data_IF_430674905724
#
_entry.id   IF_430674905724
#
_cell.length_a   1.000
_cell.length_b   1.000
_cell.length_c   1.000
_cell.angle_alpha   90.00
_cell.angle_beta   90.00
_cell.angle_gamma   90.00
#
_symmetry.space_group_name_H-M   'P 1'
#
loop_
_entity.id
_entity.type
_entity.pdbx_description
1 polymer ?
#
# COMPACT_ATOMS: atom_id res chain seq x y z
N UNK A 1 -8.18 -14.71 24.60
CA UNK A 1 -8.06 -14.12 23.96
C UNK A 1 -6.60 -14.20 22.79
N UNK A 2 -5.37 -14.70 23.33
CA UNK A 2 -4.40 -15.26 22.57
C UNK A 2 -4.77 -16.13 21.28
N UNK A 3 -5.33 -16.97 21.45
CA UNK A 3 -6.16 -17.81 20.79
C UNK A 3 -6.97 -17.58 19.43
N UNK A 4 -7.52 -16.14 19.89
CA UNK A 4 -8.68 -15.23 19.39
C UNK A 4 -7.74 -14.63 18.11
N UNK A 5 -6.56 -14.33 18.58
CA UNK A 5 -5.42 -13.38 17.55
C UNK A 5 -4.81 -14.36 16.73
N UNK A 6 -4.65 -15.71 17.33
CA UNK A 6 -4.04 -16.25 16.07
C UNK A 6 -4.82 -16.76 14.96
N UNK A 7 -6.44 -17.14 15.84
CA UNK A 7 -7.16 -17.08 14.81
C UNK A 7 -7.73 -16.14 13.60
N UNK A 8 -7.63 -15.35 14.07
CA UNK A 8 -7.91 -13.32 13.15
C UNK A 8 -6.34 -13.76 12.05
N UNK A 9 -5.44 -14.37 12.68
CA UNK A 9 -4.37 -14.07 11.41
C UNK A 9 -4.73 -15.18 10.60
N UNK A 10 -5.23 -16.47 11.19
CA UNK A 10 -5.04 -17.37 10.24
C UNK A 10 -6.85 -17.39 9.00
N UNK A 11 -7.57 -16.85 9.56
CA UNK A 11 -8.79 -16.28 8.83
C UNK A 11 -7.91 -15.72 7.82
N UNK A 12 -7.73 -14.52 7.94
CA UNK A 12 -7.01 -13.29 6.97
C UNK A 12 -5.98 -14.22 6.38
N UNK A 13 -5.08 -15.21 6.55
CA UNK A 13 -4.04 -16.06 5.44
C UNK A 13 -4.94 -17.22 4.89
N UNK A 14 -5.83 -17.49 5.23
CA UNK A 14 -7.17 -18.40 4.43
C UNK A 14 -7.79 -17.28 3.63
N UNK A 15 -8.09 -16.19 3.40
CA UNK A 15 -8.61 -15.54 2.78
C UNK A 15 -7.84 -15.28 1.61
N UNK A 16 -6.50 -14.99 2.16
CA UNK A 16 -5.64 -14.33 0.96
C UNK A 16 -5.22 -15.89 -0.04
N UNK A 17 -5.10 -16.68 0.19
CA UNK A 17 -5.04 -17.98 0.02
C UNK A 17 -5.99 -18.33 -1.33
N UNK A 18 -7.28 -17.49 -1.17
CA UNK A 18 -8.33 -17.99 -2.40
C UNK A 18 -7.46 -17.40 -3.78
N UNK A 19 -6.77 -17.09 -4.20
CA UNK A 19 -6.16 -16.48 -5.03
C UNK A 19 -4.90 -17.06 -5.52
N UNK A 20 -3.67 -17.31 -4.60
CA UNK A 20 -2.55 -18.21 -4.75
C UNK A 20 -1.98 -19.50 -3.95
N UNK A 21 -1.41 -19.92 -4.66
CA UNK A 21 -0.72 -21.14 -3.93
C UNK A 21 0.72 -20.68 -2.72
N UNK A 22 0.49 -20.95 -0.95
CA UNK A 22 1.32 -20.45 -0.37
C UNK A 22 2.68 -21.10 -0.01
N UNK A 23 3.09 -21.53 -1.43
CA UNK A 23 4.37 -22.24 -0.63
C UNK A 23 6.18 -22.09 -0.51
N UNK A 24 6.08 -20.26 -0.54
CA UNK A 24 7.15 -19.88 -0.62
C UNK A 24 7.10 -18.34 -0.53
N UNK A 25 7.11 -17.88 0.73
CA UNK A 25 7.30 -16.09 1.25
C UNK A 25 8.52 -16.07 2.06
N UNK A 26 8.21 -14.58 1.44
CA UNK A 26 9.28 -13.67 2.05
C UNK A 26 8.71 -12.76 3.02
N UNK A 27 8.86 -12.57 4.20
CA UNK A 27 8.85 -12.16 5.20
C UNK A 27 9.68 -10.50 5.40
N UNK A 28 9.45 -9.74 5.15
CA UNK A 28 10.16 -8.65 5.36
C UNK A 28 9.73 -7.40 6.81
N UNK A 29 11.06 -7.40 7.35
CA UNK A 29 10.88 -6.75 8.87
C UNK A 29 11.22 -5.49 9.09
N UNK A 30 11.07 -4.97 10.04
CA UNK A 30 11.55 -3.41 10.56
C UNK A 30 12.36 -3.43 12.02
N UNK A 31 12.16 -4.93 11.95
CA UNK A 31 12.83 -5.02 13.75
C UNK A 31 11.61 -4.58 14.85
N UNK A 32 10.84 -3.98 14.87
CA UNK A 32 9.77 -3.33 15.70
C UNK A 32 8.95 -4.93 16.32
N UNK A 33 7.97 -4.38 17.33
CA UNK A 33 7.35 -5.03 17.71
C UNK A 33 6.05 -5.92 16.74
N UNK A 34 6.02 -5.17 15.64
CA UNK A 34 4.79 -5.45 15.12
C UNK A 34 5.58 -6.79 14.49
N UNK A 35 6.93 -6.70 13.92
CA UNK A 35 7.59 -7.60 12.89
C UNK A 35 7.84 -8.95 14.12
N UNK A 36 7.50 -9.15 15.26
CA UNK A 36 7.74 -10.18 15.97
C UNK A 36 6.94 -10.35 16.57
N UNK A 37 5.78 -10.23 16.34
CA UNK A 37 3.94 -10.88 16.04
C UNK A 37 4.02 -11.50 15.02
N UNK A 38 4.31 -10.48 14.01
CA UNK A 38 4.07 -11.14 12.81
C UNK A 38 5.13 -12.83 12.40
N UNK A 39 6.37 -12.28 13.02
CA UNK A 39 6.91 -13.82 13.03
C UNK A 39 6.57 -15.00 13.48
N UNK A 40 6.12 -14.62 14.77
CA UNK A 40 5.40 -16.04 16.16
C UNK A 40 4.17 -16.01 15.34
N UNK A 41 3.58 -15.48 14.65
CA UNK A 41 2.06 -16.16 14.20
C UNK A 41 2.39 -16.55 12.79
N UNK A 42 3.42 -16.70 12.08
CA UNK A 42 3.85 -17.33 10.74
C UNK A 42 4.57 -18.28 11.54
N UNK A 43 5.08 -18.48 12.21
CA UNK A 43 6.03 -19.73 12.83
C UNK A 43 4.89 -20.42 13.40
N UNK A 44 4.26 -20.16 14.25
CA UNK A 44 3.00 -21.22 14.77
C UNK A 44 1.98 -21.74 13.29
N UNK A 45 1.59 -20.71 12.68
CA UNK A 45 0.76 -21.31 11.45
C UNK A 45 1.56 -22.23 10.66
N UNK A 46 2.98 -22.24 10.12
CA UNK A 46 3.67 -23.15 9.31
C UNK A 46 3.99 -24.76 10.46
N UNK A 47 4.09 -24.63 11.91
CA UNK A 47 4.16 -25.68 12.38
C UNK A 47 2.56 -26.42 12.74
N UNK A 48 1.28 -25.69 12.57
CA UNK A 48 -0.27 -26.24 12.65
C UNK A 48 -0.63 -26.47 11.64
N UNK A 49 -0.34 -25.51 10.32
CA UNK A 49 -1.04 -26.01 9.36
C UNK A 49 -0.52 -26.22 7.78
N UNK A 50 0.94 -25.78 7.77
CA UNK A 50 1.67 -25.72 6.41
C UNK A 50 3.06 -26.53 7.16
N UNK A 51 3.29 -27.18 7.09
CA UNK A 51 4.72 -27.67 8.14
C UNK A 51 5.73 -27.43 7.02
N UNK A 52 5.26 -27.96 5.23
CA UNK A 52 6.35 -27.88 4.01
C UNK A 52 6.21 -25.95 3.90
N UNK A 53 5.94 -25.17 4.68
CA UNK A 53 5.68 -23.62 3.64
C UNK A 53 7.66 -23.46 3.96
N UNK A 54 7.84 -23.29 2.70
CA UNK A 54 9.40 -22.16 2.90
C UNK A 54 9.52 -21.12 2.97
N UNK A 55 10.32 -20.88 4.39
CA UNK A 55 10.15 -19.27 5.08
C UNK A 55 11.31 -18.64 4.85
N UNK A 56 11.44 -17.15 4.18
CA UNK A 56 12.89 -16.06 4.29
C UNK A 56 12.51 -15.02 4.72
N UNK A 57 13.40 -14.87 5.89
CA UNK A 57 13.40 -13.17 6.19
C UNK A 57 14.21 -12.50 5.99
N UNK A 58 13.72 -11.29 5.35
CA UNK A 58 14.59 -10.16 4.76
C UNK A 58 14.19 -8.74 5.81
N UNK A 59 15.69 -8.61 6.48
CA UNK A 59 15.95 -7.06 6.89
C UNK A 59 16.53 -6.39 6.22
N UNK A 60 16.59 -4.75 6.14
CA UNK A 60 16.56 -3.93 5.50
C UNK A 60 17.42 -2.79 6.17
N UNK A 61 19.00 -2.74 6.42
CA UNK A 61 19.56 -1.90 7.81
C UNK A 61 19.72 -0.55 6.98
N UNK A 62 19.01 0.47 7.34
CA UNK A 62 19.15 2.13 6.68
C UNK A 62 20.23 2.45 7.22
N UNK A 63 21.32 2.14 8.23
CA UNK A 63 22.30 2.49 9.01
C UNK A 63 22.30 3.91 9.22
N UNK A 64 20.65 4.23 9.56
CA UNK A 64 20.67 5.61 10.31
C UNK A 64 20.83 6.04 11.63
N UNK A 65 20.88 4.63 12.45
CA UNK A 65 21.24 4.22 14.00
C UNK A 65 22.85 4.12 13.91
N UNK A 66 23.51 4.60 14.89
CA UNK A 66 24.38 3.82 15.29
C UNK A 66 24.06 2.68 16.45
N UNK A 67 23.32 2.15 16.74
CA UNK A 67 22.96 0.84 17.33
C UNK A 67 22.64 -0.11 16.46
N UNK A 68 22.49 0.61 14.78
CA UNK A 68 21.87 -0.73 14.14
C UNK A 68 22.29 -1.74 13.80
N UNK A 69 23.89 -2.24 14.40
CA UNK A 69 24.71 -3.41 14.29
C UNK A 69 23.87 -4.48 15.28
N UNK A 70 23.50 -3.38 16.88
CA UNK A 70 23.07 -4.20 17.58
C UNK A 70 21.34 -5.11 17.22
N UNK A 71 20.93 -4.06 16.72
CA UNK A 71 19.56 -4.56 16.44
C UNK A 71 19.73 -5.53 15.32
N UNK A 72 20.64 -5.98 14.10
CA UNK A 72 20.72 -6.66 13.35
C UNK A 72 20.88 -8.25 14.12
N UNK A 73 21.81 -7.93 15.11
CA UNK A 73 22.52 -8.50 15.47
C UNK A 73 20.79 -9.27 16.69
N UNK A 74 20.10 -8.75 17.48
CA UNK A 74 18.50 -9.35 17.88
C UNK A 74 17.98 -9.74 16.89
N UNK A 75 17.47 -8.89 15.84
CA UNK A 75 16.88 -9.77 14.41
C UNK A 75 17.33 -11.33 14.06
N UNK A 76 18.75 -11.06 13.89
CA UNK A 76 19.47 -12.72 13.39
C UNK A 76 19.44 -13.74 14.60
N UNK A 77 19.23 -13.31 16.24
CA UNK A 77 19.15 -14.47 17.18
C UNK A 77 17.71 -14.59 17.31
N UNK A 78 16.32 -13.90 16.66
CA UNK A 78 15.40 -14.50 16.74
C UNK A 78 14.94 -15.40 15.85
N UNK A 79 15.81 -15.68 14.48
CA UNK A 79 15.26 -15.97 13.45
C UNK A 79 16.14 -17.64 13.30
N UNK A 80 17.71 -17.44 14.49
CA UNK A 80 18.18 -18.23 13.92
C UNK A 80 17.88 -19.80 14.19
N UNK A 81 16.71 -20.38 15.33
CA UNK A 81 16.60 -21.90 15.49
C UNK A 81 15.85 -22.09 14.63
N UNK A 82 15.12 -21.82 12.94
CA UNK A 82 14.50 -22.09 11.85
C UNK A 82 14.44 -22.35 10.69
N UNK A 83 14.72 -20.56 10.57
CA UNK A 83 14.87 -20.41 9.40
C UNK A 83 15.81 -19.37 8.78
N UNK A 84 15.98 -19.06 7.38
CA UNK A 84 17.23 -17.88 6.86
C UNK A 84 16.60 -16.78 6.76
N UNK A 85 17.39 -16.31 7.09
CA UNK A 85 17.59 -14.30 7.08
C UNK A 85 18.92 -13.87 5.72
N UNK A 86 18.05 -12.76 5.20
CA UNK A 86 19.12 -11.79 4.49
C UNK A 86 18.82 -10.87 5.38
N UNK A 87 20.12 -9.70 5.03
CA UNK A 87 19.78 -8.45 5.63
C UNK A 87 21.32 -8.01 4.46
N UNK A 88 19.91 -6.78 4.21
CA UNK A 88 21.17 -5.65 3.56
C UNK A 88 21.50 -4.75 3.92
N UNK A 89 22.64 -4.17 3.83
CA UNK A 89 22.79 -2.78 4.79
C UNK A 89 22.60 -1.53 3.57
N UNK A 90 22.35 -0.46 4.00
CA UNK A 90 22.53 0.40 2.79
C UNK A 90 23.78 1.50 3.26
N UNK A 91 24.74 1.88 3.10
CA UNK A 91 25.69 2.49 3.59
C UNK A 91 25.79 4.15 3.08
N UNK A 92 24.93 4.32 2.21
CA UNK A 92 24.24 5.82 2.26
C UNK A 92 23.29 5.70 3.45
N UNK A 93 23.27 6.82 4.13
CA UNK A 93 21.93 7.76 4.90
C UNK A 93 21.36 8.48 3.35
N UNK A 94 20.31 7.65 3.28
CA UNK A 94 19.15 8.37 2.53
C UNK A 94 18.84 9.55 3.14
N UNK A 95 18.68 10.64 2.20
CA UNK A 95 18.50 12.01 3.27
C UNK A 95 16.90 12.22 3.44
N UNK A 96 16.19 11.29 3.07
CA UNK A 96 14.34 11.02 2.81
C UNK A 96 13.70 9.82 2.98
N UNK A 97 12.89 9.74 4.15
CA UNK A 97 12.37 9.05 4.25
C UNK A 97 11.49 7.80 3.11
N UNK A 98 11.27 8.71 2.14
CA UNK A 98 10.46 8.65 0.86
C UNK A 98 11.41 7.60 0.11
N UNK A 99 12.53 8.38 -0.14
CA UNK A 99 13.61 7.55 -0.91
C UNK A 99 14.18 5.95 -0.12
N UNK A 100 14.18 6.32 1.36
CA UNK A 100 14.53 5.13 1.50
C UNK A 100 13.42 3.84 1.96
N UNK A 101 12.44 4.56 1.74
CA UNK A 101 11.40 3.45 1.19
C UNK A 101 11.59 2.81 0.13
N UNK A 102 11.67 3.58 -0.98
CA UNK A 102 11.40 3.03 -2.35
C UNK A 102 12.79 2.39 -2.38
N UNK A 103 14.14 2.42 -2.04
CA UNK A 103 15.16 1.56 -2.20
C UNK A 103 14.73 0.57 -1.17
N UNK A 104 14.16 0.40 -0.12
CA UNK A 104 13.70 -0.50 0.67
C UNK A 104 12.70 -1.88 -0.17
N UNK A 105 11.86 -1.61 -0.61
CA UNK A 105 11.17 -2.19 -1.60
C UNK A 105 11.32 -2.29 -2.78
N UNK A 106 12.43 -1.70 -3.49
CA UNK A 106 13.08 -2.32 -4.43
C UNK A 106 14.13 -3.45 -4.19
N UNK A 107 14.88 -3.80 -2.82
CA UNK A 107 15.81 -4.49 -2.68
C UNK A 107 15.11 -5.54 -2.43
N UNK A 108 13.53 -5.54 -1.62
CA UNK A 108 12.86 -6.75 -1.15
C UNK A 108 12.26 -7.16 -2.53
N UNK A 109 11.83 -6.34 -3.15
CA UNK A 109 11.17 -6.65 -4.65
C UNK A 109 12.28 -7.73 -5.20
N UNK A 110 13.43 -6.94 -6.02
CA UNK A 110 14.79 -8.15 -6.32
C UNK A 110 15.20 -9.29 -5.73
N UNK A 111 15.27 -9.36 -4.76
CA UNK A 111 15.21 -10.51 -3.70
C UNK A 111 14.20 -11.62 -3.86
N UNK A 112 12.79 -10.85 -3.97
CA UNK A 112 12.04 -12.01 -3.93
C UNK A 112 11.97 -12.63 -5.66
N UNK A 113 12.18 -11.61 -6.46
CA UNK A 113 12.19 -12.55 -7.81
C UNK A 113 13.63 -12.99 -8.01
N UNK A 114 14.88 -12.79 -7.54
CA UNK A 114 15.91 -13.86 -7.43
C UNK A 114 15.94 -15.29 -7.26
N UNK A 115 15.15 -15.18 -5.52
CA UNK A 115 15.23 -16.14 -4.56
C UNK A 115 13.50 -17.14 -5.07
N UNK A 116 12.91 -16.54 -5.84
CA UNK A 116 11.69 -17.58 -6.34
C UNK A 116 10.16 -17.29 -5.31
N UNK A 117 10.17 -16.10 -4.62
CA UNK A 117 9.85 -16.04 -3.34
C UNK A 117 8.25 -14.98 -3.86
N UNK A 118 7.67 -15.83 -4.52
CA UNK A 118 6.20 -14.85 -5.50
C UNK A 118 5.22 -14.03 -4.15
N UNK A 119 5.38 -14.45 -2.68
CA UNK A 119 4.63 -13.32 -1.79
C UNK A 119 5.49 -12.86 -0.94
N UNK A 120 5.81 -11.89 -0.72
CA UNK A 120 6.17 -10.66 0.38
C UNK A 120 5.49 -10.38 1.64
N UNK A 121 5.21 -10.86 2.61
CA UNK A 121 4.37 -10.27 3.79
C UNK A 121 5.42 -9.37 4.64
N UNK A 122 4.75 -8.46 4.77
CA UNK A 122 4.92 -7.14 5.84
C UNK A 122 3.64 -7.16 7.09
N UNK A 123 4.56 -6.55 8.31
CA UNK A 123 3.73 -6.49 9.83
C UNK A 123 3.04 -5.40 9.65
N UNK A 124 2.23 -4.89 8.53
CA UNK A 124 1.63 -3.37 8.65
C UNK A 124 0.46 -3.71 9.61
N UNK A 125 -0.14 -2.70 10.39
CA UNK A 125 -1.23 -3.00 11.23
C UNK A 125 -2.28 -1.90 10.59
N UNK A 126 -3.64 -1.75 11.65
CA UNK A 126 -4.43 -1.08 11.52
C UNK A 126 -4.39 0.04 11.75
N UNK A 127 -2.94 0.68 12.43
CA UNK A 127 -2.77 1.78 13.07
C UNK A 127 -1.80 2.28 12.03
N UNK A 128 -1.22 1.72 11.29
CA UNK A 128 -0.42 2.32 9.99
C UNK A 128 -1.13 2.76 8.81
N UNK A 129 -2.31 1.94 8.94
CA UNK A 129 -3.42 1.86 7.78
C UNK A 129 -3.59 3.53 7.98
N UNK A 130 -4.43 3.72 9.28
CA UNK A 130 -4.88 5.65 9.68
C UNK A 130 -4.33 6.35 9.80
N UNK A 131 -2.69 6.03 10.09
CA UNK A 131 -1.70 6.91 9.62
C UNK A 131 -1.17 7.09 8.45
N UNK A 132 -1.43 6.30 7.61
CA UNK A 132 -1.17 6.67 6.09
C UNK A 132 -2.27 7.39 5.63
N UNK A 133 -3.86 6.92 5.69
CA UNK A 133 -4.59 7.63 5.60
C UNK A 133 -4.62 9.33 5.78
N UNK A 134 -4.29 9.50 7.33
CA UNK A 134 -4.17 11.10 7.79
C UNK A 134 -3.02 11.76 6.87
N UNK A 135 -2.10 11.71 6.62
CA UNK A 135 -0.90 11.63 6.26
C UNK A 135 -1.38 12.05 4.48
N UNK A 136 -2.26 11.31 3.95
CA UNK A 136 -2.57 11.42 2.37
C UNK A 136 -3.67 12.40 2.76
N UNK A 137 -4.72 12.31 3.43
CA UNK A 137 -5.50 13.50 3.30
C UNK A 137 -5.20 14.99 3.47
N UNK A 138 -4.19 15.24 4.70
CA UNK A 138 -2.92 16.34 5.13
C UNK A 138 -2.81 16.51 3.94
N UNK A 139 -2.00 15.74 2.71
CA UNK A 139 -1.20 16.91 1.90
C UNK A 139 -2.12 16.74 0.35
N UNK A 140 -3.76 16.39 0.54
CA UNK A 140 -4.73 16.76 -0.37
C UNK A 140 -4.33 15.36 -1.53
N UNK A 141 -5.22 14.01 -1.27
CA UNK A 141 -5.67 12.57 -2.28
C UNK A 141 -6.88 12.32 -2.86
N UNK A 142 -7.30 11.57 -3.83
CA UNK A 142 -7.96 11.45 -3.92
C UNK A 142 -8.38 10.13 -3.24
N UNK A 143 -9.69 9.53 -3.07
CA UNK A 143 -10.16 8.46 -2.79
C UNK A 143 -8.94 6.97 -3.10
N UNK A 144 -8.15 6.88 -4.44
CA UNK A 144 -7.70 5.82 -4.29
C UNK A 144 -6.27 6.07 -3.48
N UNK A 145 -5.65 7.36 -3.03
CA UNK A 145 -4.90 7.27 -2.09
C UNK A 145 -5.42 7.24 -0.80
N UNK A 146 -6.06 7.95 -0.43
CA UNK A 146 -7.29 7.32 0.98
C UNK A 146 -6.96 6.08 1.32
N UNK A 147 -7.63 5.33 0.44
CA UNK A 147 -7.90 3.88 0.45
C UNK A 147 -6.82 2.89 -0.13
N UNK A 148 -5.28 3.64 -0.02
CA UNK A 148 -4.33 2.88 -0.70
C UNK A 148 -3.77 1.72 -0.29
N UNK A 149 -4.15 1.88 1.29
CA UNK A 149 -3.21 0.43 2.25
C UNK A 149 -4.37 -0.41 2.15
N UNK A 150 -3.80 -1.64 1.41
CA UNK A 150 -4.73 -2.51 1.19
C UNK A 150 -4.25 -4.20 1.74
N UNK A 151 -4.90 -4.55 2.07
CA UNK A 151 -4.60 -6.01 2.32
C UNK A 151 -3.49 -6.90 1.68
N UNK A 152 -3.91 -7.03 0.40
CA UNK A 152 -3.28 -7.70 -0.52
C UNK A 152 -3.02 -6.59 -1.99
N UNK A 153 -1.82 -6.88 -2.31
CA UNK A 153 -1.81 -5.96 -3.37
C UNK A 153 -0.67 -6.87 -4.63
N UNK A 154 -0.84 -6.38 -6.37
CA UNK A 154 0.43 -7.25 -6.80
C UNK A 154 1.06 -5.65 -6.82
N UNK A 155 2.32 -6.27 -7.04
CA UNK A 155 3.59 -5.18 -7.03
C UNK A 155 4.28 -5.04 -8.59
N UNK A 156 3.99 -6.40 -8.94
CA UNK A 156 4.34 -6.65 -10.58
C UNK A 156 3.78 -8.61 -10.45
N UNK A 157 3.67 -8.61 -12.06
CA UNK A 157 2.91 -10.04 -12.04
C UNK A 157 3.42 -11.49 -11.49
N UNK A 158 4.55 -11.39 -11.14
CA UNK A 158 5.12 -12.20 -10.40
C UNK A 158 5.16 -12.38 -8.51
N UNK A 159 5.10 -10.95 -8.18
CA UNK A 159 5.38 -10.49 -6.55
C UNK A 159 4.07 -10.01 -6.27
N UNK A 160 3.51 -10.13 -5.06
CA UNK A 160 2.31 -10.01 -4.30
C UNK A 160 2.77 -9.61 -3.17
N UNK A 161 2.09 -8.71 -2.66
CA UNK A 161 2.37 -8.13 -1.45
C UNK A 161 1.49 -8.50 -0.19
N UNK A 162 1.57 -9.09 0.69
CA UNK A 162 0.34 -9.04 1.98
C UNK A 162 0.54 -8.67 2.76
N UNK A 163 -0.54 -8.32 3.89
CA UNK A 163 -0.67 -7.37 4.85
C UNK A 163 -1.27 -8.72 5.80
N UNK A 164 -0.99 -9.31 6.52
CA UNK A 164 -2.20 -9.58 7.41
C UNK A 164 -2.48 -9.18 8.50
N UNK A 165 -1.66 -8.64 9.51
CA UNK A 165 -1.94 -7.92 10.51
C UNK A 165 -2.67 -6.51 10.12
N UNK A 166 -3.26 -5.95 8.78
CA UNK A 166 -3.49 -5.01 8.82
C UNK A 166 -5.32 -4.29 9.46
N UNK A 167 -5.54 -5.86 9.99
CA UNK A 167 -6.75 -5.52 10.93
C UNK A 167 -6.41 -5.61 12.38
N UNK A 168 -4.92 -5.98 12.68
CA UNK A 168 -4.54 -5.75 14.26
C UNK A 168 -4.75 -4.49 14.83
N UNK A 169 -5.27 -4.43 16.19
CA UNK A 169 -4.89 -3.07 17.01
C UNK A 169 -3.84 -2.99 17.38
N UNK A 170 -3.08 -1.52 17.63
CA UNK A 170 -1.91 -1.78 18.62
C UNK A 170 -2.16 -2.61 19.83
N UNK A 171 -3.29 -2.72 20.62
CA UNK A 171 -3.84 -3.09 22.07
C UNK A 171 -3.66 -5.10 21.28
N UNK A 172 -3.93 -5.10 20.27
CA UNK A 172 -3.80 -6.92 19.80
C UNK A 172 -2.49 -7.25 19.89
N UNK A 173 -1.68 -6.20 19.17
CA UNK A 173 0.09 -6.19 18.86
C UNK A 173 0.69 -6.63 20.35
N UNK A 174 -0.06 -5.42 21.06
CA UNK A 174 0.94 -5.40 22.54
C UNK A 174 0.53 -6.35 23.65
N UNK A 175 -0.48 -7.02 23.42
CA UNK A 175 -1.12 -7.99 23.97
C UNK A 175 -0.61 -9.26 23.77
N UNK A 176 -0.39 -9.82 22.69
CA UNK A 176 0.42 -10.56 22.30
C UNK A 176 1.32 -10.88 22.23
N UNK A 177 2.25 -9.74 22.22
CA UNK A 177 4.15 -9.79 22.39
C UNK A 177 4.25 -10.03 24.21
N UNK A 178 3.23 -9.32 24.76
CA UNK A 178 3.27 -9.08 26.54
C UNK A 178 3.15 -11.02 26.77
N UNK A 179 2.02 -11.21 26.39
CA UNK A 179 1.84 -12.89 26.26
C UNK A 179 2.72 -13.80 25.92
N UNK A 180 3.74 -13.71 25.35
CA UNK A 180 4.27 -14.69 24.32
C UNK A 180 5.78 -14.05 24.91
N UNK A 181 5.92 -13.26 26.04
CA UNK A 181 7.26 -12.37 26.45
C UNK A 181 8.19 -12.30 25.59
N UNK A 182 8.10 -11.51 24.13
CA UNK A 182 8.51 -11.44 23.17
C UNK A 182 9.55 -10.42 23.08
N UNK A 183 10.78 -10.61 22.93
CA UNK A 183 11.79 -9.59 23.42
C UNK A 183 11.85 -8.53 22.35
N UNK A 184 11.04 -6.90 22.79
CA UNK A 184 10.45 -6.19 21.83
C UNK A 184 12.35 -5.27 22.06
N UNK A 185 12.47 -5.45 21.09
CA UNK A 185 13.38 -3.81 20.42
C UNK A 185 13.58 -2.51 21.07
N UNK A 186 13.19 -2.02 21.36
CA UNK A 186 13.18 -0.36 22.25
C UNK A 186 13.89 0.56 21.00
N UNK A 187 12.74 1.38 20.77
CA UNK A 187 13.65 2.22 18.97
C UNK A 187 13.01 3.36 19.95
N UNK A 188 14.16 3.90 20.46
CA UNK A 188 14.42 6.01 20.72
C UNK A 188 13.70 6.23 19.83
N UNK A 189 13.49 6.54 18.22
CA UNK A 189 12.81 7.00 17.48
C UNK A 189 11.41 7.40 17.39
N UNK A 190 10.68 6.30 18.09
CA UNK A 190 9.56 6.44 17.91
C UNK A 190 9.01 7.34 18.77
N UNK A 191 9.98 8.18 19.48
CA UNK A 191 9.85 8.83 20.68
C UNK A 191 10.22 10.68 19.68
N UNK A 192 10.81 10.63 18.72
CA UNK A 192 10.70 11.69 17.69
C UNK A 192 9.92 12.47 17.50
N UNK A 193 8.71 13.52 17.57
CA UNK A 193 8.10 14.16 17.31
C UNK A 193 7.78 15.04 16.07
N UNK A 194 9.35 14.96 15.77
CA UNK A 194 9.74 15.80 14.44
C UNK A 194 8.96 15.17 13.34
N UNK A 195 9.02 13.66 13.62
CA UNK A 195 8.65 12.68 12.59
C UNK A 195 6.83 13.22 12.47
N UNK A 196 6.51 13.18 11.48
CA UNK A 196 4.67 13.58 11.09
C UNK A 196 4.10 12.37 11.84
N UNK A 197 4.82 11.06 11.60
CA UNK A 197 4.17 9.83 11.83
C UNK A 197 4.10 9.58 13.40
N UNK A 198 4.91 9.99 14.08
CA UNK A 198 4.86 9.89 15.35
C UNK A 198 4.31 11.23 16.00
N UNK A 199 3.76 11.96 15.55
CA UNK A 199 3.19 13.42 15.72
C UNK A 199 1.63 13.09 15.62
N UNK A 200 1.28 12.28 15.14
CA UNK A 200 -0.11 11.99 14.70
C UNK A 200 -0.26 10.67 15.67
N UNK A 201 0.58 9.57 15.56
CA UNK A 201 0.34 8.36 17.07
C UNK A 201 -0.22 8.97 17.95
N UNK A 202 0.81 10.07 18.52
CA UNK A 202 1.00 10.41 20.03
C UNK A 202 0.53 11.37 20.69
N UNK A 203 0.22 11.98 19.78
CA UNK A 203 -0.51 13.35 20.03
C UNK A 203 -1.91 13.62 19.64
N UNK A 204 -2.11 13.37 17.78
CA UNK A 204 -3.10 13.81 17.21
C UNK A 204 -4.27 12.93 17.11
N UNK A 205 -3.88 11.78 17.34
CA UNK A 205 -4.59 10.56 17.39
C UNK A 205 -5.68 10.60 18.85
N UNK A 206 -4.31 10.54 19.76
CA UNK A 206 -5.17 10.69 21.50
C UNK A 206 -6.35 11.79 21.35
N UNK A 207 -5.84 12.60 21.08
CA UNK A 207 -6.09 14.32 21.00
C UNK A 207 -7.99 14.29 20.61
N UNK A 208 -7.67 13.89 18.79
CA UNK A 208 -9.24 13.58 18.78
C UNK A 208 -10.01 12.69 19.37
N UNK A 209 -9.44 11.30 20.17
CA UNK A 209 -10.20 10.37 21.25
C UNK A 209 -10.40 10.80 22.65
N UNK A 210 -9.97 11.72 22.64
CA UNK A 210 -10.33 12.65 24.08
C UNK A 210 -10.93 13.88 23.87
N UNK A 211 -11.39 14.55 22.74
CA UNK A 211 -12.00 15.54 22.63
C UNK A 211 -13.29 15.38 21.60
N UNK A 212 -12.95 15.17 20.85
CA UNK A 212 -14.17 14.52 19.61
C UNK A 212 -14.85 13.59 19.82
N UNK A 213 -14.21 12.04 19.57
CA UNK A 213 -15.01 10.90 19.55
C UNK A 213 -13.77 10.09 20.22
N UNK A 214 -14.80 8.86 21.09
CA UNK A 214 -13.85 7.94 21.66
C UNK A 214 -13.66 6.59 20.45
N UNK A 215 -12.42 6.13 20.27
CA UNK A 215 -12.14 5.21 19.42
C UNK A 215 -12.41 5.58 17.58
N UNK A 216 -12.15 7.25 17.54
CA UNK A 216 -12.01 7.43 16.31
C UNK A 216 -11.72 6.81 15.11
N UNK A 217 -9.99 5.85 15.50
CA UNK A 217 -9.71 4.61 14.73
C UNK A 217 -10.80 3.67 13.84
N UNK A 218 -11.57 3.54 14.95
CA UNK A 218 -13.13 2.61 14.38
C UNK A 218 -13.54 2.95 13.17
N UNK A 219 -13.83 4.34 13.43
CA UNK A 219 -14.90 5.19 12.67
C UNK A 219 -13.64 5.52 11.30
N UNK A 220 -12.75 6.24 11.57
CA UNK A 220 -12.12 6.00 10.48
C UNK A 220 -11.94 4.64 9.52
N UNK A 221 -11.54 3.80 10.38
CA UNK A 221 -11.40 2.51 9.23
C UNK A 221 -13.04 1.63 8.67
N UNK A 222 -13.91 2.25 9.33
CA UNK A 222 -15.44 2.32 8.92
C UNK A 222 -15.32 2.82 7.10
N UNK A 223 -14.85 4.13 7.59
CA UNK A 223 -15.13 5.27 6.40
C UNK A 223 -13.90 4.31 4.89
N UNK A 224 -13.05 3.70 5.43
CA UNK A 224 -12.44 3.35 4.71
C UNK A 224 -12.65 2.00 3.80
N UNK A 225 -13.20 0.84 4.79
CA UNK A 225 -13.86 -0.04 4.30
C UNK A 225 -15.07 0.72 3.36
N UNK A 226 -15.78 0.90 3.45
CA UNK A 226 -16.87 1.54 2.59
C UNK A 226 -16.59 2.51 1.22
N UNK A 227 -15.46 2.97 1.53
CA UNK A 227 -14.69 4.12 0.67
C UNK A 227 -13.98 3.07 -0.71
N UNK A 228 -13.66 1.83 0.04
CA UNK A 228 -13.03 0.74 -0.72
C UNK A 228 -13.78 -0.04 -1.71
N UNK A 229 -14.53 -0.30 -1.25
CA UNK A 229 -15.91 -0.76 -2.09
C UNK A 229 -16.39 0.12 -3.08
N UNK A 230 -16.61 1.14 -3.07
CA UNK A 230 -17.21 2.33 -3.74
C UNK A 230 -16.21 2.60 -4.92
N UNK A 231 -14.97 2.44 -4.53
CA UNK A 231 -13.94 2.84 -5.58
C UNK A 231 -13.61 2.09 -6.19
N UNK A 232 -13.53 0.41 -5.81
CA UNK A 232 -13.10 -0.54 -6.55
C UNK A 232 -14.53 -0.62 -7.93
N UNK A 233 -15.53 -0.27 -7.19
CA UNK A 233 -16.93 -0.57 -8.24
C UNK A 233 -16.63 0.45 -9.42
N UNK A 234 -15.97 1.92 -9.05
CA UNK A 234 -16.19 2.92 -10.08
C UNK A 234 -14.69 2.52 -10.86
N UNK A 235 -13.51 1.96 -10.27
CA UNK A 235 -12.47 1.80 -11.08
C UNK A 235 -12.78 0.42 -12.08
N UNK A 236 -13.63 -0.34 -12.11
CA UNK A 236 -14.06 -1.60 -12.67
C UNK A 236 -14.69 -0.77 -13.76
N UNK A 237 -15.74 0.04 -13.43
CA UNK A 237 -17.04 0.63 -14.48
C UNK A 237 -16.00 1.56 -15.38
N UNK A 238 -15.18 2.37 -14.96
CA UNK A 238 -13.43 3.23 -15.55
C UNK A 238 -13.03 2.59 -16.51
N UNK A 239 -12.53 1.24 -16.11
CA UNK A 239 -11.43 0.09 -17.13
C UNK A 239 -12.51 -0.08 -18.03
N UNK A 240 -14.17 -0.77 -17.63
CA UNK A 240 -14.81 -0.94 -18.89
C UNK A 240 -15.30 0.20 -20.32
N UNK A 241 -15.49 1.29 -19.10
CA UNK A 241 -15.77 2.54 -20.51
C UNK A 241 -14.04 2.71 -20.96
N UNK A 242 -13.22 2.90 -20.46
CA UNK A 242 -11.82 2.54 -21.32
C UNK A 242 -11.60 1.78 -22.07
N UNK A 243 -12.29 0.59 -21.93
CA UNK A 243 -11.91 -0.52 -23.63
C UNK A 243 -12.47 -0.41 -24.50
N UNK A 244 -13.92 -0.20 -24.38
CA UNK A 244 -15.00 0.17 -25.27
C UNK A 244 -14.70 1.21 -25.70
N UNK A 245 -14.12 2.80 -25.36
CA UNK A 245 -14.05 3.72 -25.77
C UNK A 245 -12.60 3.76 -26.71
N UNK A 246 -11.85 3.11 -26.78
CA UNK A 246 -10.64 3.24 -26.63
C UNK A 246 -10.62 3.32 -28.80
N UNK A 247 -9.89 3.68 -29.47
CA UNK A 247 -9.90 3.52 -30.75
C UNK A 247 -8.76 2.43 -30.92
N UNK A 248 -9.05 1.57 -32.10
CA UNK A 248 -8.68 0.32 -32.54
C UNK A 248 -6.99 0.27 -32.91
N UNK A 249 -6.52 1.55 -33.89
CA UNK A 249 -5.37 1.73 -34.34
C UNK A 249 -4.61 3.44 -34.07
N UNK A 250 -5.03 3.79 -33.03
CA UNK A 250 -4.82 4.76 -33.53
C UNK A 250 -4.48 5.22 -31.49
N UNK A 251 -3.79 5.47 -30.89
CA UNK A 251 -3.81 6.39 -29.26
C UNK A 251 -4.81 7.55 -29.50
N UNK A 252 -6.15 7.38 -29.70
CA UNK A 252 -7.47 7.61 -29.21
C UNK A 252 -8.50 7.02 -28.31
N UNK A 253 -9.38 7.81 -28.17
CA UNK A 253 -10.42 7.94 -27.04
C UNK A 253 -11.93 8.63 -27.84
N UNK A 254 -13.08 7.77 -27.35
CA UNK A 254 -14.11 8.65 -27.91
C UNK A 254 -14.55 8.89 -26.86
N UNK A 255 -14.59 10.05 -27.23
CA UNK A 255 -14.88 10.86 -25.78
C UNK A 255 -16.56 11.57 -25.74
N UNK A 256 -17.32 10.95 -26.98
CA UNK A 256 -18.52 11.79 -27.23
C UNK A 256 -18.98 10.37 -26.19
N UNK A 257 -18.84 9.11 -26.10
CA UNK A 257 -18.71 7.56 -25.13
C UNK A 257 -18.74 8.24 -23.51
N UNK A 258 -17.70 8.84 -23.14
CA UNK A 258 -17.27 9.29 -22.02
C UNK A 258 -18.42 10.62 -21.90
N UNK A 259 -18.87 11.39 -22.72
CA UNK A 259 -19.76 12.87 -21.98
C UNK A 259 -21.01 12.15 -21.67
N UNK A 260 -21.21 11.14 -21.97
CA UNK A 260 -22.85 10.72 -21.43
C UNK A 260 -22.47 9.84 -20.20
N UNK A 261 -21.33 9.45 -19.87
CA UNK A 261 -21.59 9.19 -18.18
C UNK A 261 -20.94 10.34 -17.55
N UNK A 262 -21.40 9.75 -15.97
CA UNK A 262 -21.11 10.62 -14.48
C UNK A 262 -19.48 11.07 -14.67
N UNK A 263 -19.74 12.78 -14.08
CA UNK A 263 -18.28 13.21 -14.40
C UNK A 263 -16.93 12.30 -13.59
N UNK A 264 -17.80 11.92 -12.54
CA UNK A 264 -16.13 11.16 -11.60
C UNK A 264 -15.92 10.17 -13.17
N UNK A 265 -16.89 9.35 -13.46
CA UNK A 265 -16.44 8.34 -14.52
C UNK A 265 -15.66 8.50 -15.66
N UNK A 266 -16.36 9.80 -16.53
CA UNK A 266 -15.27 10.10 -17.07
C UNK A 266 -13.89 10.81 -17.03
N UNK A 267 -13.70 11.42 -15.80
CA UNK A 267 -11.98 11.94 -15.50
C UNK A 267 -11.03 10.64 -14.99
N UNK A 268 -12.24 9.66 -14.40
CA UNK A 268 -11.36 8.59 -14.29
C UNK A 268 -10.91 7.69 -15.44
N UNK A 269 -11.69 7.83 -16.29
CA UNK A 269 -11.38 6.58 -17.56
C UNK A 269 -10.08 8.15 -18.66
N UNK A 270 -9.92 8.93 -18.69
CA UNK A 270 -9.13 9.90 -18.75
C UNK A 270 -8.06 9.50 -18.52
N UNK A 271 -8.03 9.21 -16.99
CA UNK A 271 -6.88 9.04 -15.72
C UNK A 271 -6.06 7.95 -16.70
N UNK A 272 -6.97 6.59 -16.27
CA UNK A 272 -6.80 5.43 -17.58
C UNK A 272 -5.58 5.44 -18.53
N UNK A 273 -6.62 6.32 -19.61
CA UNK A 273 -6.17 6.57 -20.31
C UNK A 273 -4.54 7.39 -20.69
N UNK A 274 -4.41 8.23 -20.45
CA UNK A 274 -3.32 9.08 -20.53
C UNK A 274 -2.12 8.14 -19.74
N UNK A 275 -2.53 7.47 -18.48
CA UNK A 275 -1.68 6.87 -17.67
C UNK A 275 -0.92 5.55 -18.42
N UNK A 276 -2.35 4.91 -19.20
CA UNK A 276 -1.88 3.49 -20.13
C UNK A 276 -0.95 3.85 -21.26
N UNK A 277 -1.18 4.79 -21.79
CA UNK A 277 -0.45 5.07 -23.14
C UNK A 277 1.23 5.74 -22.81
N UNK A 278 1.05 6.82 -21.96
CA UNK A 278 2.15 7.67 -21.76
C UNK A 278 2.73 8.31 -20.54
N UNK A 279 2.28 7.01 -19.92
CA UNK A 279 2.96 6.46 -18.14
C UNK A 279 2.60 8.12 -17.48
N UNK A 280 1.39 9.00 -17.61
CA UNK A 280 1.33 10.37 -17.13
C UNK A 280 0.41 10.44 -16.47
N UNK A 281 0.21 11.04 -15.09
CA UNK A 281 -0.77 11.15 -14.17
C UNK A 281 -1.53 13.11 -14.65
N UNK A 282 -2.51 12.94 -14.77
CA UNK A 282 -3.00 14.24 -14.80
C UNK A 282 -3.44 14.69 -13.59
N UNK A 283 -3.12 15.90 -13.24
CA UNK A 283 -4.11 16.61 -11.83
C UNK A 283 -5.66 16.63 -12.14
N UNK A 284 -6.14 17.23 -11.25
CA UNK A 284 -7.23 17.68 -10.98
C UNK A 284 -7.75 18.79 -12.15
N UNK A 285 -6.89 19.99 -11.78
CA UNK A 285 -7.20 20.65 -13.21
C UNK A 285 -7.04 20.57 -14.40
N UNK A 286 -6.12 19.40 -14.41
CA UNK A 286 -5.80 19.44 -16.05
C UNK A 286 -6.93 18.56 -16.77
N UNK A 287 -7.74 18.11 -15.91
CA UNK A 287 -8.57 16.64 -16.68
C UNK A 287 -9.97 17.84 -16.25
N UNK A 288 -10.17 18.73 -15.56
CA UNK A 288 -11.61 19.34 -15.62
C UNK A 288 -11.34 20.32 -16.77
N UNK A 289 -10.02 21.12 -17.12
CA UNK A 289 -9.63 21.68 -18.09
C UNK A 289 -9.83 20.78 -19.58
N UNK A 290 -9.79 19.60 -19.83
CA UNK A 290 -10.40 18.71 -20.79
C UNK A 290 -11.57 18.66 -20.90
N UNK A 291 -12.28 18.19 -20.03
CA UNK A 291 -13.65 18.11 -19.68
C UNK A 291 -14.25 19.08 -20.44
N UNK A 292 -14.19 20.53 -19.57
CA UNK A 292 -15.04 21.22 -19.91
C UNK A 292 -14.58 21.90 -21.31
N UNK A 293 -13.50 21.36 -21.86
CA UNK A 293 -13.30 21.81 -23.40
C UNK A 293 -14.53 20.58 -23.81
N UNK A 294 -14.10 19.56 -24.18
CA UNK A 294 -15.03 18.41 -24.63
C UNK A 294 -16.51 18.93 -24.51
N UNK A 295 -17.36 19.35 -23.17
CA UNK A 295 -18.14 19.88 -23.70
C UNK A 295 -18.70 20.95 -24.11
N UNK A 296 -18.15 21.93 -24.38
CA UNK A 296 -18.17 23.13 -25.24
C UNK A 296 -17.47 23.08 -26.76
N UNK A 297 -17.22 22.30 -27.09
CA UNK A 297 -16.49 21.47 -28.69
C UNK A 297 -18.28 21.15 -29.49
N UNK A 298 -17.84 22.56 -30.55
CA UNK A 298 -19.24 22.13 -31.96
C UNK A 298 -18.42 22.22 -33.13
N UNK A 299 -18.43 20.72 -33.13
CA UNK A 299 -17.47 19.81 -34.08
C UNK A 299 -16.35 20.66 -34.89
N UNK A 300 -15.37 21.46 -34.05
CA UNK A 300 -14.23 22.02 -34.72
C UNK A 300 -13.09 21.52 -34.31
N UNK A 301 -12.06 20.81 -34.70
CA UNK A 301 -10.62 20.38 -34.51
C UNK A 301 -10.10 21.77 -33.27
N UNK A 302 -9.85 20.93 -32.35
CA UNK A 302 -9.62 21.43 -30.92
C UNK A 302 -8.01 20.93 -30.84
N UNK A 303 -7.15 21.71 -30.40
CA UNK A 303 -6.19 21.71 -29.95
C UNK A 303 -5.72 22.18 -28.79
N UNK A 304 -5.23 21.33 -27.44
CA UNK A 304 -5.18 21.32 -26.13
C UNK A 304 -3.60 21.25 -26.42
N UNK A 305 -2.74 22.08 -25.59
CA UNK A 305 -1.52 21.75 -24.96
C UNK A 305 -0.86 21.51 -23.93
N UNK A 306 -0.75 20.70 -23.01
CA UNK A 306 -0.66 20.55 -21.94
C UNK A 306 0.95 19.98 -21.71
N UNK A 307 1.57 21.10 -21.35
CA UNK A 307 3.24 20.83 -21.19
C UNK A 307 3.89 20.10 -22.67
N UNK A 308 3.81 18.97 -22.32
CA UNK A 308 4.79 17.86 -23.60
C UNK A 308 4.06 16.88 -24.39
N UNK A 309 2.66 17.28 -24.19
CA UNK A 309 1.54 16.61 -24.98
C UNK A 309 0.53 17.63 -25.68
N UNK A 310 0.24 16.65 -26.80
CA UNK A 310 -0.67 18.10 -27.77
C UNK A 310 -1.96 17.14 -27.94
N UNK A 311 -2.87 17.24 -27.04
CA UNK A 311 -4.07 16.91 -27.18
C UNK A 311 -5.01 17.30 -28.25
N UNK A 312 -5.78 16.37 -29.60
CA UNK A 312 -6.30 16.35 -30.73
C UNK A 312 -7.69 16.30 -30.41
N UNK A 313 -8.76 17.36 -30.60
CA UNK A 313 -9.93 16.90 -30.43
C UNK A 313 -10.40 16.85 -31.90
N UNK A 314 -11.23 15.60 -32.69
CA UNK A 314 -11.98 16.00 -33.74
C UNK A 314 -13.15 14.79 -34.18
N UNK A 315 -13.99 15.19 -34.48
CA UNK A 315 -15.13 14.05 -34.83
C UNK A 315 -15.23 12.73 -33.75
N UNK A 316 -15.67 13.38 -32.85
CA UNK A 316 -15.20 12.55 -31.60
C UNK A 316 -14.75 11.59 -30.80
N UNK A 317 -12.99 11.96 -31.01
CA UNK A 317 -12.17 11.74 -30.88
C UNK A 317 -11.18 11.91 -29.49
N UNK A 318 -10.34 11.89 -28.98
CA UNK A 318 -9.23 12.59 -28.55
C UNK A 318 -8.31 12.08 -28.72
N UNK A 319 -7.56 12.29 -29.74
CA UNK A 319 -5.94 12.24 -29.91
C UNK A 319 -4.48 12.39 -28.77
N UNK A 320 -3.95 11.60 -28.62
CA UNK A 320 -2.22 12.04 -28.13
C UNK A 320 -1.56 11.88 -29.08
#
# INVERSE_FOLDING_TARGET
>A
MLNSLQNKFYTNIKNLKKNHQLNNILVALSGGQDSLCLIKLIQNFKKKYKPLLKIHYIYIDHQWKIDSKKQVEHIINLIRNSENISIYQIPNITQSENKARQLRYQIIIQHAIKYKYPIIITAHTETDKIETFLQQIIRGTSIDGATSMKNYRILNPKIHLWRPLLNFTRADIKYFCRQLCLPIWSDITNYNFSINRNRLRYEFIPYLNKYFCNNIEKKINAFLEISDLENEYIKQNAIKLYLISRHKYNIAINYSLLKKQHKGLFARTLQIFFYHNINKCLTHKNINNIMTTIEKIDNKITIIKDNNIIIKLENNWLYL
#
